data_IF_817085849164
#
_entry.id   IF_817085849164
#
_cell.length_a   1.000
_cell.length_b   1.000
_cell.length_c   1.000
_cell.angle_alpha   90.00
_cell.angle_beta   90.00
_cell.angle_gamma   90.00
#
_symmetry.space_group_name_H-M   'P 1'
#
loop_
_entity.id
_entity.type
_entity.pdbx_description
1 polymer ?
#
# COMPACT_ATOMS: atom_id res chain seq x y z
N UNK A 1 11.25 0.55 14.13
CA UNK A 1 10.56 -1.57 14.51
C UNK A 1 9.28 -1.06 13.80
N UNK A 2 8.40 0.08 13.55
CA UNK A 2 7.46 0.16 12.44
C UNK A 2 8.00 -0.24 10.62
N UNK A 3 8.82 -0.18 10.15
CA UNK A 3 9.34 -0.68 8.93
C UNK A 3 9.28 -1.85 8.80
N UNK A 4 9.75 -2.78 9.69
CA UNK A 4 9.73 -3.81 9.63
C UNK A 4 8.45 -4.79 9.60
N UNK A 5 8.08 -4.48 10.38
CA UNK A 5 6.57 -5.16 10.58
C UNK A 5 5.96 -5.21 9.33
N UNK A 6 5.77 -3.91 8.41
CA UNK A 6 5.41 -3.48 7.14
C UNK A 6 5.84 -4.40 6.17
N UNK A 7 7.36 -4.41 6.05
CA UNK A 7 7.93 -5.26 5.70
C UNK A 7 7.57 -6.97 5.57
N UNK A 8 7.24 -7.57 6.30
CA UNK A 8 6.76 -8.14 6.36
C UNK A 8 5.61 -8.86 6.44
N UNK A 9 4.62 -8.22 6.58
CA UNK A 9 3.12 -8.11 5.75
C UNK A 9 3.19 -7.97 4.74
N UNK A 10 4.08 -7.11 3.69
CA UNK A 10 4.20 -6.32 2.47
C UNK A 10 4.77 -8.10 1.56
N UNK A 11 5.87 -8.70 2.61
CA UNK A 11 6.93 -9.86 1.53
C UNK A 11 5.80 -11.33 2.20
N UNK A 12 4.55 -11.36 3.09
CA UNK A 12 3.69 -12.62 2.91
C UNK A 12 3.01 -12.37 1.88
N UNK A 13 2.39 -11.08 2.20
CA UNK A 13 1.05 -10.67 0.67
C UNK A 13 1.68 -11.28 -0.64
N UNK A 14 3.06 -10.59 -0.84
CA UNK A 14 3.30 -11.02 -1.95
C UNK A 14 3.91 -12.43 -2.41
N UNK A 15 4.41 -13.63 -0.93
CA UNK A 15 4.62 -14.72 -0.89
C UNK A 15 3.11 -15.47 -1.05
N UNK A 16 2.24 -15.14 -0.62
CA UNK A 16 0.77 -15.79 -1.08
C UNK A 16 0.14 -14.99 -2.44
N UNK A 17 1.04 -14.19 -3.13
CA UNK A 17 0.40 -14.14 -4.35
C UNK A 17 1.25 -15.22 -4.96
N UNK A 18 2.29 -15.35 -5.16
CA UNK A 18 3.00 -16.51 -6.01
C UNK A 18 2.62 -17.64 -5.72
N UNK A 19 2.33 -18.09 -4.83
CA UNK A 19 2.07 -19.53 -4.38
C UNK A 19 0.30 -19.64 -4.59
N UNK A 20 -0.51 -18.85 -4.86
CA UNK A 20 -2.39 -18.96 -5.22
C UNK A 20 -2.48 -18.21 -6.15
N UNK A 21 -1.44 -17.70 -6.58
CA UNK A 21 -1.25 -16.96 -8.09
C UNK A 21 -2.57 -16.37 -8.26
N UNK A 22 -3.33 -15.50 -6.99
CA UNK A 22 -4.49 -14.54 -6.64
C UNK A 22 -4.41 -13.42 -6.54
N UNK A 23 -4.43 -11.85 -6.66
CA UNK A 23 -4.71 -10.99 -5.93
C UNK A 23 -5.31 -10.81 -4.45
N UNK A 24 -6.39 -11.86 -4.84
CA UNK A 24 -6.50 -11.97 -3.04
C UNK A 24 -5.89 -11.90 -2.01
N UNK A 25 -4.88 -12.32 -1.98
CA UNK A 25 -3.38 -12.21 -0.93
C UNK A 25 -3.05 -11.39 -1.10
N UNK A 26 -3.37 -10.24 -1.62
CA UNK A 26 -3.21 -8.37 -1.52
C UNK A 26 -3.94 -7.87 -0.48
N UNK A 27 -5.21 -8.65 -0.23
CA UNK A 27 -5.78 -8.13 0.66
C UNK A 27 -5.53 -7.77 1.96
N UNK A 28 -4.24 -9.28 2.49
CA UNK A 28 -4.09 -9.29 3.62
C UNK A 28 -3.21 -8.26 4.22
N UNK A 29 -1.99 -7.35 3.18
CA UNK A 29 -1.03 -6.33 3.84
C UNK A 29 -2.00 -5.08 3.23
N UNK A 30 -2.79 -4.89 2.27
CA UNK A 30 -3.60 -3.67 1.80
C UNK A 30 -4.57 -3.62 3.09
N UNK A 31 -5.02 -4.28 3.98
CA UNK A 31 -5.55 -4.08 5.14
C UNK A 31 -4.95 -3.76 6.35
N UNK A 32 -4.04 -4.97 6.75
CA UNK A 32 -2.94 -5.11 7.63
C UNK A 32 -2.35 -4.18 7.97
N UNK A 33 -1.75 -3.49 6.73
CA UNK A 33 -0.47 -1.76 6.84
C UNK A 33 -0.88 -0.85 7.66
N UNK A 34 -2.73 -0.39 6.74
CA UNK A 34 -2.97 0.88 7.47
C UNK A 34 -3.66 0.16 8.91
N UNK A 35 -4.08 -1.14 9.29
CA UNK A 35 -4.59 -1.21 10.49
C UNK A 35 -3.12 -1.06 11.55
N UNK A 36 -2.29 -1.90 10.89
CA UNK A 36 -1.50 -1.96 11.94
C UNK A 36 -0.45 -0.12 12.50
N UNK A 37 -0.83 0.35 11.07
CA UNK A 37 -0.30 2.14 11.44
C UNK A 37 -1.61 2.39 12.29
N UNK A 38 -2.43 2.70 11.98
CA UNK A 38 -3.57 3.24 12.80
C UNK A 38 -3.61 2.62 14.44
N UNK A 39 -3.08 1.59 14.63
CA UNK A 39 -2.89 0.87 16.02
C UNK A 39 -1.79 1.68 16.75
N UNK A 40 -0.77 1.81 15.86
CA UNK A 40 0.86 2.75 16.26
C UNK A 40 0.12 3.45 16.71
N UNK A 41 -0.27 4.90 16.09
CA UNK A 41 -1.58 5.59 16.02
C UNK A 41 -2.03 6.27 16.94
N UNK A 42 -2.29 5.52 17.46
CA UNK A 42 -3.73 5.19 18.81
C UNK A 42 -2.88 5.26 19.88
N UNK A 43 -1.54 4.16 19.85
CA UNK A 43 -0.93 3.91 20.95
C UNK A 43 0.04 5.24 21.79
N UNK A 44 0.66 5.63 20.37
CA UNK A 44 1.64 6.73 20.34
C UNK A 44 0.86 8.11 20.69
N UNK A 45 -0.61 8.04 20.86
CA UNK A 45 -1.01 9.46 21.00
C UNK A 45 -0.88 10.10 19.87
N UNK A 46 -0.53 10.18 18.57
CA UNK A 46 0.34 10.80 17.58
C UNK A 46 -1.69 10.84 16.70
N UNK A 47 -2.53 10.67 16.71
CA UNK A 47 -3.85 10.76 16.01
C UNK A 47 -3.78 12.15 15.89
N UNK A 48 -3.43 12.38 14.58
CA UNK A 48 -3.49 13.94 14.63
C UNK A 48 -4.62 14.07 14.43
N UNK A 49 -5.71 15.00 14.78
CA UNK A 49 -6.34 15.69 14.70
C UNK A 49 -6.96 15.98 13.23
N UNK A 50 -6.03 15.80 12.29
CA UNK A 50 -6.66 15.86 11.04
C UNK A 50 -7.62 14.91 10.54
N UNK A 51 -8.64 15.51 10.01
CA UNK A 51 -9.26 14.57 10.08
C UNK A 51 -9.35 13.32 8.45
N UNK A 52 -9.54 12.41 9.62
CA UNK A 52 -9.14 11.10 8.23
C UNK A 52 -9.70 11.28 7.04
N UNK A 53 -10.66 12.05 6.83
CA UNK A 53 -11.17 12.35 5.70
C UNK A 53 -11.13 13.97 5.54
N UNK A 54 -10.40 14.46 5.23
CA UNK A 54 -9.77 15.29 5.09
C UNK A 54 -9.84 15.95 3.28
N UNK A 55 -9.96 17.40 2.61
CA UNK A 55 -9.57 16.77 1.25
C UNK A 55 -8.98 16.42 0.74
N UNK A 56 -7.56 16.45 0.57
CA UNK A 56 -6.35 16.25 0.61
C UNK A 56 -6.58 14.37 0.24
N UNK A 57 -6.60 13.70 1.23
CA UNK A 57 -7.25 12.49 1.45
C UNK A 57 -7.99 12.08 0.68
N UNK A 58 -9.54 12.48 0.59
CA UNK A 58 -10.06 12.39 -0.48
C UNK A 58 -9.41 12.36 -2.23
N UNK A 59 -8.95 13.62 -2.08
CA UNK A 59 -8.62 13.75 -3.49
C UNK A 59 -7.33 12.52 -3.93
N UNK A 60 -6.65 12.63 -2.98
CA UNK A 60 -5.63 11.46 -3.10
C UNK A 60 -6.13 9.83 -3.29
N UNK A 61 -7.11 9.53 -2.26
CA UNK A 61 -7.45 8.42 -2.87
C UNK A 61 -8.41 7.94 -4.44
N UNK A 62 -9.62 9.50 -4.42
CA UNK A 62 -9.83 9.29 -5.77
C UNK A 62 -9.33 10.00 -6.57
N UNK A 63 -8.10 10.13 -6.51
CA UNK A 63 -6.87 9.94 -7.95
C UNK A 63 -6.30 8.71 -8.05
N UNK A 64 -5.95 8.38 -7.33
CA UNK A 64 -5.58 6.53 -7.21
C UNK A 64 -6.68 5.77 -7.53
N UNK A 65 -7.81 5.91 -7.26
CA UNK A 65 -8.40 4.57 -7.94
C UNK A 65 -8.89 5.28 -9.36
N UNK A 66 -9.14 6.37 -9.87
CA UNK A 66 -9.34 7.36 -10.87
C UNK A 66 -7.88 6.64 -11.99
N UNK A 67 -6.40 6.58 -11.51
CA UNK A 67 -5.39 5.97 -12.35
C UNK A 67 -5.72 4.84 -11.96
N UNK A 68 -5.98 3.63 -10.95
CA UNK A 68 -6.24 2.16 -11.76
C UNK A 68 -7.59 2.16 -12.80
N UNK A 69 -8.77 2.44 -12.28
CA UNK A 69 -9.60 2.33 -13.66
C UNK A 69 -9.46 2.76 -15.11
N UNK A 70 -8.73 4.20 -14.99
CA UNK A 70 -8.67 4.60 -16.33
C UNK A 70 -7.45 3.38 -16.81
N UNK A 71 -6.20 3.06 -16.19
CA UNK A 71 -4.80 2.04 -16.50
C UNK A 71 -5.89 1.00 -16.82
N UNK A 72 -7.09 0.67 -15.97
CA UNK A 72 -7.60 -0.95 -16.28
C UNK A 72 -8.50 -0.98 -17.57
N UNK A 73 -8.45 0.05 -18.28
CA UNK A 73 -9.16 0.23 -19.93
C UNK A 73 -8.06 0.09 -20.37
N UNK A 74 -7.11 -0.25 -20.19
CA UNK A 74 -5.58 0.07 -21.55
C UNK A 74 -5.07 -1.54 -21.36
N UNK A 75 -4.75 -1.69 -20.00
CA UNK A 75 -3.86 -2.77 -19.81
C UNK A 75 -4.56 -3.37 -18.51
N UNK A 76 -4.48 -4.76 -18.37
CA UNK A 76 -4.75 -6.11 -17.43
C UNK A 76 -4.06 -5.25 -15.69
N UNK A 77 -4.72 -5.01 -15.39
CA UNK A 77 -4.77 -3.86 -13.73
C UNK A 77 -3.62 -5.00 -12.57
N UNK A 78 -3.30 -6.30 -12.94
CA UNK A 78 -2.61 -7.24 -12.57
C UNK A 78 -1.49 -6.78 -12.55
N UNK A 79 -0.72 -6.09 -13.96
CA UNK A 79 0.08 -6.15 -14.05
C UNK A 79 1.14 -4.63 -13.79
N UNK A 80 -0.08 -3.64 -13.73
CA UNK A 80 0.30 -2.74 -12.92
C UNK A 80 0.65 -2.47 -11.72
N UNK A 81 -0.39 -3.07 -10.77
CA UNK A 81 -0.36 -3.41 -9.31
C UNK A 81 1.02 -3.96 -8.98
N UNK A 82 1.72 -4.89 -9.92
CA UNK A 82 2.47 -6.29 -9.39
C UNK A 82 3.95 -5.19 -9.91
N UNK A 83 4.24 -4.55 -10.86
CA UNK A 83 5.35 -3.28 -11.45
C UNK A 83 5.20 -2.49 -10.19
N UNK A 84 4.02 -1.71 -9.79
CA UNK A 84 4.31 -0.49 -8.60
C UNK A 84 4.73 -0.94 -7.78
N UNK A 85 4.39 -2.10 -6.88
CA UNK A 85 4.06 -3.08 -5.76
C UNK A 85 6.20 -3.61 -5.89
N UNK A 86 6.71 -3.36 -7.29
CA UNK A 86 8.04 -3.82 -7.37
C UNK A 86 9.26 -2.76 -7.84
N UNK A 87 8.80 -1.91 -8.75
CA UNK A 87 9.31 -0.67 -8.55
C UNK A 87 9.57 0.68 -7.94
N UNK A 88 8.70 0.40 -6.72
CA UNK A 88 8.77 1.63 -5.62
C UNK A 88 9.41 1.40 -4.74
N UNK A 89 9.16 0.22 -4.00
CA UNK A 89 10.85 0.13 -2.66
C UNK A 89 12.03 -0.08 -3.19
N UNK A 90 12.11 -0.18 -4.75
CA UNK A 90 13.49 -0.33 -5.03
C UNK A 90 14.07 1.45 -5.41
N UNK A 91 13.06 2.04 -6.10
CA UNK A 91 13.17 3.69 -6.27
C UNK A 91 13.34 4.15 -4.74
N UNK A 92 12.49 3.77 -3.48
CA UNK A 92 13.01 4.26 -2.29
C UNK A 92 14.26 3.79 -1.67
N UNK A 93 14.41 2.53 -1.91
CA UNK A 93 15.43 1.95 -1.45
C UNK A 93 16.91 2.89 -2.29
N UNK A 94 16.68 3.32 -2.97
CA UNK A 94 17.71 3.98 -4.47
C UNK A 94 17.96 5.30 -3.89
N UNK A 95 16.60 6.01 -3.45
CA UNK A 95 16.39 7.34 -2.88
C UNK A 95 17.24 7.78 -1.44
N UNK A 96 17.02 6.21 -0.44
CA UNK A 96 17.29 6.60 0.86
C UNK A 96 19.12 6.26 0.93
N UNK A 97 19.87 5.98 -0.33
CA UNK A 97 20.94 6.14 -0.24
C UNK A 97 21.93 7.25 -0.96
N UNK A 98 21.11 8.52 -1.47
CA UNK A 98 21.54 9.59 -1.68
C UNK A 98 21.30 10.40 -0.85
#
# INVERSE_FOLDING_TARGET
MIGKVALLLFGLGIGLVIITKNLIALLIPSLGIPIYFSYIAIKENVIPKSRVFDKEFLFATSFVVFVIVFVSLFIDPRWVVLLIGLVLPILFLLKDRQ
#
